data_IF_292799158959
#
_entry.id   IF_292799158959
#
_cell.length_a   1.000
_cell.length_b   1.000
_cell.length_c   1.000
_cell.angle_alpha   90.00
_cell.angle_beta   90.00
_cell.angle_gamma   90.00
#
_symmetry.space_group_name_H-M   'P 1'
#
loop_
_entity.id
_entity.type
_entity.pdbx_description
1 polymer ?
#
# COMPACT_ATOMS: atom_id res chain seq x y z
N UNK A 1 -1.94 2.42 -10.29
CA UNK A 1 -1.53 2.28 -9.32
C UNK A 1 -0.28 1.82 -9.23
N UNK A 2 -0.32 0.13 -9.32
CA UNK A 2 0.99 -0.11 -8.99
C UNK A 2 2.46 0.07 -10.30
N UNK A 3 1.82 0.91 -11.36
CA UNK A 3 3.30 1.81 -11.85
C UNK A 3 3.89 2.90 -11.33
N UNK A 4 2.54 3.64 -10.48
CA UNK A 4 3.49 4.85 -9.94
C UNK A 4 4.17 4.30 -8.74
N UNK A 5 3.42 3.31 -7.91
CA UNK A 5 4.40 2.58 -6.91
C UNK A 5 5.65 2.38 -7.26
N UNK A 6 5.86 1.64 -8.27
CA UNK A 6 6.97 1.14 -8.63
C UNK A 6 8.21 2.09 -9.21
N UNK A 7 7.49 3.41 -9.56
CA UNK A 7 8.22 4.53 -9.93
C UNK A 7 8.71 5.40 -8.99
N UNK A 8 7.94 5.21 -7.58
CA UNK A 8 7.67 6.12 -6.29
C UNK A 8 7.69 7.44 -6.78
N UNK A 9 6.29 7.61 -7.20
CA UNK A 9 5.74 8.72 -7.17
C UNK A 9 4.42 8.65 -7.08
N UNK A 10 4.32 9.33 -5.55
CA UNK A 10 2.75 9.51 -5.37
C UNK A 10 2.47 10.80 -6.05
N UNK A 11 3.03 11.76 -6.10
CA UNK A 11 2.51 13.14 -6.94
C UNK A 11 1.62 12.87 -7.92
N UNK A 12 1.90 11.32 -8.58
CA UNK A 12 1.35 10.48 -9.53
C UNK A 12 -0.34 9.94 -9.18
N UNK A 13 0.14 9.36 -7.61
CA UNK A 13 -1.30 8.48 -7.64
C UNK A 13 -1.99 9.36 -6.71
N UNK A 14 -1.39 10.08 -6.14
CA UNK A 14 -2.55 11.41 -5.29
C UNK A 14 -3.19 12.21 -6.18
N UNK A 15 -2.89 12.78 -7.38
CA UNK A 15 -3.32 13.80 -8.24
C UNK A 15 -4.40 13.02 -9.36
N UNK A 16 -3.75 12.08 -9.74
CA UNK A 16 -4.44 11.09 -11.00
C UNK A 16 -5.20 9.93 -10.78
N UNK A 17 -4.09 9.12 -9.96
CA UNK A 17 -5.44 8.15 -9.49
C UNK A 17 -5.94 8.29 -8.42
N UNK A 18 -5.65 8.19 -7.28
CA UNK A 18 -6.34 8.45 -5.86
C UNK A 18 -7.19 9.78 -5.50
N UNK A 19 -8.42 9.93 -6.48
CA UNK A 19 -8.65 11.40 -5.91
C UNK A 19 -9.88 11.28 -5.33
N UNK A 20 -10.03 12.26 -4.11
CA UNK A 20 -10.72 12.15 -2.71
C UNK A 20 -12.24 12.09 -3.03
N UNK A 21 -12.49 11.89 -4.10
CA UNK A 21 -13.64 11.08 -4.41
C UNK A 21 -14.19 10.21 -5.23
N UNK A 22 -13.31 9.25 -5.46
CA UNK A 22 -13.22 7.76 -6.26
C UNK A 22 -13.77 7.05 -4.94
N UNK A 23 -14.65 6.05 -4.57
CA UNK A 23 -14.72 4.66 -3.80
C UNK A 23 -13.92 3.89 -4.74
N UNK A 24 -12.49 3.79 -4.23
CA UNK A 24 -11.85 2.55 -5.01
C UNK A 24 -12.29 1.29 -4.49
N UNK A 25 -13.08 0.80 -5.13
CA UNK A 25 -13.68 -0.64 -4.98
C UNK A 25 -12.53 -1.20 -5.31
N UNK A 26 -11.00 -1.34 -5.31
CA UNK A 26 -9.87 -1.64 -5.95
C UNK A 26 -9.65 -2.77 -4.35
N UNK A 27 -8.76 -3.99 -4.91
CA UNK A 27 -8.15 -5.01 -3.57
C UNK A 27 -6.70 -4.49 -3.71
N UNK A 28 -6.84 -3.36 -2.34
CA UNK A 28 -4.93 -3.10 -1.90
C UNK A 28 -4.21 -3.14 -1.18
N UNK A 29 -4.83 -4.01 -1.26
CA UNK A 29 -4.02 -5.00 -0.04
C UNK A 29 -2.37 -5.15 -0.93
N UNK A 30 -2.54 -5.84 -1.72
CA UNK A 30 -1.03 -6.45 -2.71
C UNK A 30 -0.16 -4.95 -2.88
N UNK A 31 -0.96 -3.46 -3.04
CA UNK A 31 0.11 -2.40 -3.23
C UNK A 31 0.27 -1.78 -1.92
N UNK A 32 0.03 -2.00 -0.75
CA UNK A 32 0.10 -1.85 0.46
C UNK A 32 1.21 -2.89 1.00
N UNK A 33 1.04 -4.01 0.90
CA UNK A 33 2.36 -4.60 1.16
C UNK A 33 3.39 -4.65 -0.23
N UNK A 34 3.46 -4.11 -1.31
CA UNK A 34 4.60 -4.00 -1.40
C UNK A 34 5.06 -2.53 -1.59
N UNK A 35 4.25 -1.53 -1.20
CA UNK A 35 4.78 -0.30 -0.32
C UNK A 35 5.55 -0.07 1.08
N UNK A 36 4.86 -1.13 1.98
CA UNK A 36 5.21 -1.30 3.00
C UNK A 36 7.10 -2.15 2.96
N UNK A 37 6.93 -3.51 1.64
CA UNK A 37 8.26 -4.15 1.72
C UNK A 37 9.27 -3.10 0.88
N UNK A 38 8.82 -2.12 0.25
CA UNK A 38 9.69 -1.08 -0.32
C UNK A 38 10.24 0.18 0.14
N UNK A 39 9.77 0.03 1.68
CA UNK A 39 9.64 1.14 2.57
C UNK A 39 9.28 2.82 2.31
N UNK A 40 8.27 2.49 1.13
CA UNK A 40 7.30 3.81 0.42
C UNK A 40 6.62 4.74 1.54
N UNK A 41 6.67 5.35 2.54
CA UNK A 41 5.99 5.52 3.64
C UNK A 41 4.96 6.42 2.89
N UNK A 42 4.90 7.81 1.77
CA UNK A 42 4.03 8.76 1.55
C UNK A 42 3.47 7.57 0.72
N UNK A 43 3.39 6.44 0.28
CA UNK A 43 2.37 5.69 -0.46
C UNK A 43 1.61 4.94 0.97
N UNK A 44 2.35 4.53 1.66
CA UNK A 44 1.44 3.89 2.84
C UNK A 44 0.68 4.85 3.35
N UNK A 45 0.91 6.28 3.56
CA UNK A 45 0.46 7.52 4.16
C UNK A 45 -1.00 7.62 2.87
N UNK A 46 -1.06 7.71 1.80
CA UNK A 46 -1.65 8.16 0.84
C UNK A 46 -3.06 6.44 0.89
N UNK A 47 -2.43 5.77 1.04
CA UNK A 47 -3.28 4.89 1.82
C UNK A 47 -4.24 4.54 2.57
N UNK A 48 -3.80 4.79 3.73
CA UNK A 48 -4.68 4.98 4.85
C UNK A 48 -5.61 6.59 4.95
N UNK A 49 -5.17 6.89 3.97
CA UNK A 49 -5.88 8.36 4.13
C UNK A 49 -7.28 7.82 3.05
N UNK A 50 -7.36 6.61 2.53
CA UNK A 50 -8.76 6.29 1.88
C UNK A 50 -9.25 5.33 2.41
N UNK A 51 -8.88 5.14 3.42
CA UNK A 51 -9.96 4.32 4.63
C UNK A 51 -9.69 3.08 4.78
N UNK A 52 -8.39 2.56 4.38
CA UNK A 52 -8.10 1.11 3.95
C UNK A 52 -7.71 0.68 5.40
N UNK A 53 -9.26 -0.66 5.13
CA UNK A 53 -9.12 -1.07 6.49
C UNK A 53 -7.89 -2.19 7.18
N UNK A 54 -6.64 -1.49 7.62
CA UNK A 54 -5.65 -2.12 8.23
C UNK A 54 -5.85 -3.15 9.30
N UNK A 55 -7.17 -3.34 9.91
CA UNK A 55 -7.81 -4.22 10.89
C UNK A 55 -7.35 -5.73 9.69
N UNK A 56 -8.13 -5.56 8.61
CA UNK A 56 -7.99 -6.94 7.89
C UNK A 56 -6.76 -7.42 6.88
N UNK A 57 -6.14 -6.41 6.85
CA UNK A 57 -4.89 -6.98 6.57
C UNK A 57 -4.58 -7.40 7.36
N UNK A 58 -3.96 -7.05 8.43
CA UNK A 58 -2.95 -7.64 9.69
C UNK A 58 -3.85 -9.09 10.30
N UNK A 59 -5.40 -9.02 9.69
CA UNK A 59 -5.84 -10.38 10.44
C UNK A 59 -5.38 -11.46 10.38
N UNK A 60 -4.45 -11.64 9.07
CA UNK A 60 -4.13 -12.74 8.69
C UNK A 60 -2.38 -12.90 9.10
N UNK A 61 -1.92 -13.92 10.08
CA UNK A 61 -0.77 -13.80 10.75
C UNK A 61 0.37 -14.15 9.76
N UNK A 62 -0.23 -14.68 8.84
CA UNK A 62 1.23 -14.74 7.14
C UNK A 62 1.24 -14.17 6.80
N UNK A 63 0.53 -12.66 6.61
CA UNK A 63 1.16 -11.40 6.21
C UNK A 63 1.91 -10.73 7.07
N UNK A 64 1.73 -10.70 8.63
CA UNK A 64 3.16 -10.39 9.03
C UNK A 64 4.09 -11.46 9.73
N UNK A 65 4.32 -12.16 8.92
CA UNK A 65 5.05 -13.43 9.15
C UNK A 65 5.99 -12.67 7.16
N UNK A 66 5.05 -13.00 6.35
CA UNK A 66 5.88 -12.88 5.07
C UNK A 66 6.14 -11.67 5.22
N UNK A 67 6.10 -10.42 6.05
CA UNK A 67 6.64 -8.71 6.37
C UNK A 67 8.46 -8.96 7.02
N UNK A 68 8.00 -9.63 8.03
CA UNK A 68 9.34 -9.86 9.06
C UNK A 68 10.27 -10.72 8.70
N UNK A 69 9.72 -11.85 7.46
CA UNK A 69 11.01 -12.51 6.86
C UNK A 69 11.55 -12.16 6.05
N UNK A 70 10.59 -11.41 5.06
CA UNK A 70 11.25 -10.54 4.43
C UNK A 70 12.45 -9.86 4.31
N UNK A 71 12.29 -8.54 5.40
CA UNK A 71 13.82 -8.01 5.92
C UNK A 71 15.32 -8.71 6.53
N UNK A 72 14.53 -10.56 6.98
CA UNK A 72 15.47 -10.73 7.00
C UNK A 72 16.75 -11.59 5.80
N UNK A 73 15.89 -11.49 4.44
CA UNK A 73 16.49 -11.71 3.59
C UNK A 73 17.65 -11.18 2.47
N UNK A 74 17.47 -9.94 3.18
CA UNK A 74 18.35 -8.51 2.28
C UNK A 74 19.62 -8.14 3.53
#
# INVERSE_FOLDING_TARGET
>A
LRLALEWNRVDIARNHIMKNETDWNIDLNDLFLLALKRNQAEFVELFLYHDFPLSDLFRNIDTLIALYTYKNNE
#
